data_IF_481291639898
#
_entry.id   IF_481291639898
#
_cell.length_a   1.000
_cell.length_b   1.000
_cell.length_c   1.000
_cell.angle_alpha   90.00
_cell.angle_beta   90.00
_cell.angle_gamma   90.00
#
_symmetry.space_group_name_H-M   'P 1'
#
loop_
_entity.id
_entity.type
_entity.pdbx_description
1 polymer ?
#
# COMPACT_ATOMS: atom_id res chain seq x y z
N UNK A 1 -8.88 0.92 20.01
CA UNK A 1 -8.99 -0.41 19.14
C UNK A 1 -7.97 -0.01 18.09
N UNK A 2 -7.42 -1.22 18.18
CA UNK A 2 -5.81 -1.96 17.83
C UNK A 2 -6.44 -2.60 16.13
N UNK A 3 -5.39 -2.77 15.07
CA UNK A 3 -5.59 -3.54 13.76
C UNK A 3 -4.34 -4.85 13.75
N UNK A 4 -5.36 -5.93 13.34
CA UNK A 4 -5.02 -6.96 13.23
C UNK A 4 -3.97 -7.26 12.03
N UNK A 5 -2.87 -7.24 12.03
CA UNK A 5 -1.58 -6.87 10.52
C UNK A 5 -1.67 -8.23 9.57
N UNK A 6 -1.92 -9.31 10.74
CA UNK A 6 -2.62 -10.47 9.66
C UNK A 6 -3.42 -10.28 8.48
N UNK A 7 -4.73 -9.76 9.57
CA UNK A 7 -5.83 -9.84 8.27
C UNK A 7 -6.80 -8.87 7.84
N UNK A 8 -6.00 -7.98 8.86
CA UNK A 8 -6.33 -6.54 8.56
C UNK A 8 -7.85 -5.76 9.69
N UNK A 9 -8.28 -6.90 10.40
CA UNK A 9 -9.51 -6.59 10.69
C UNK A 9 -9.67 -5.94 12.11
N UNK A 10 -9.97 -4.88 12.32
CA UNK A 10 -9.96 -3.76 13.71
C UNK A 10 -10.43 -5.02 14.48
N UNK A 11 -9.85 -5.07 15.73
CA UNK A 11 -9.55 -5.13 16.95
C UNK A 11 -9.74 -4.72 18.40
N UNK A 12 -10.16 -4.98 19.39
CA UNK A 12 -10.38 -4.63 20.96
C UNK A 12 -9.21 -4.64 21.59
N UNK A 13 -8.13 -3.60 21.81
CA UNK A 13 -7.28 -3.40 22.77
C UNK A 13 -7.64 -4.48 23.87
N UNK A 14 -7.96 -5.00 24.20
CA UNK A 14 -8.33 -5.54 25.21
C UNK A 14 -8.85 -7.45 24.71
N UNK A 15 -8.36 -7.88 23.72
CA UNK A 15 -8.87 -9.13 22.82
C UNK A 15 -7.26 -9.83 23.93
N UNK A 16 -7.88 -11.10 24.04
CA UNK A 16 -6.79 -11.89 25.17
C UNK A 16 -5.81 -12.36 23.60
N UNK A 17 -6.04 -12.31 22.34
CA UNK A 17 -4.98 -12.54 21.28
C UNK A 17 -3.98 -11.52 20.94
N UNK A 18 -2.50 -11.19 21.52
CA UNK A 18 -1.94 -10.54 21.64
C UNK A 18 -0.11 -11.39 21.31
N UNK A 19 0.57 -10.66 20.74
CA UNK A 19 1.90 -11.31 20.40
C UNK A 19 2.74 -9.51 20.67
N UNK A 20 4.34 -9.88 21.58
CA UNK A 20 5.20 -9.03 21.57
C UNK A 20 6.40 -9.24 19.95
N UNK A 21 6.85 -8.22 19.67
CA UNK A 21 7.68 -8.21 18.50
C UNK A 21 8.28 -7.43 18.24
N UNK A 22 10.01 -7.51 18.12
CA UNK A 22 10.73 -6.04 18.08
C UNK A 22 10.48 -5.16 19.09
N UNK A 23 9.79 -5.39 20.46
CA UNK A 23 9.28 -4.17 21.58
C UNK A 23 8.10 -3.58 21.24
N UNK A 24 7.28 -4.09 20.13
CA UNK A 24 5.93 -3.61 20.24
C UNK A 24 4.95 -4.80 20.25
N UNK A 25 3.93 -4.12 20.94
CA UNK A 25 2.92 -5.17 21.52
C UNK A 25 1.52 -5.00 19.99
N UNK A 26 1.11 -6.16 19.52
CA UNK A 26 -0.36 -6.63 18.38
C UNK A 26 -1.23 -7.26 18.88
N UNK A 27 -2.47 -7.29 18.47
CA UNK A 27 -3.41 -7.33 18.68
C UNK A 27 -3.79 -8.42 17.41
N UNK A 28 -4.72 -9.49 17.71
CA UNK A 28 -4.98 -10.39 17.18
C UNK A 28 -6.59 -10.51 17.07
N UNK A 29 -7.49 -10.64 15.68
CA UNK A 29 -8.80 -11.06 15.85
C UNK A 29 -9.08 -12.09 16.30
N UNK A 30 -7.92 -13.45 16.38
CA UNK A 30 -8.42 -14.83 16.42
C UNK A 30 -7.07 -15.18 16.83
N UNK A 31 -7.06 -16.91 16.94
CA UNK A 31 -5.96 -17.31 17.61
C UNK A 31 -4.57 -17.80 16.30
N UNK A 32 -5.37 -18.08 15.38
CA UNK A 32 -4.85 -18.69 14.17
C UNK A 32 -4.13 -17.00 12.99
N UNK A 33 -4.63 -15.76 13.79
CA UNK A 33 -3.68 -15.11 13.46
C UNK A 33 -2.76 -14.66 14.13
N UNK A 34 -2.84 -14.87 15.28
CA UNK A 34 -1.48 -14.65 16.47
C UNK A 34 -0.63 -15.85 16.09
N UNK A 35 -1.15 -16.89 15.69
CA UNK A 35 -0.02 -18.25 15.17
C UNK A 35 0.57 -17.88 14.58
N UNK A 36 -0.02 -17.44 13.01
CA UNK A 36 0.54 -16.72 11.51
C UNK A 36 1.62 -16.01 12.24
N UNK A 37 1.47 -15.20 12.66
CA UNK A 37 2.29 -14.08 13.23
C UNK A 37 3.11 -14.50 13.90
N UNK A 38 3.30 -15.69 14.86
CA UNK A 38 3.98 -16.18 15.88
C UNK A 38 5.34 -16.96 14.97
N UNK A 39 4.69 -17.55 13.99
CA UNK A 39 5.37 -18.30 13.27
C UNK A 39 6.31 -17.56 12.18
N UNK A 40 5.89 -16.69 11.42
CA UNK A 40 6.18 -15.39 10.62
C UNK A 40 6.16 -14.37 10.94
N UNK A 41 6.65 -13.40 11.57
CA UNK A 41 6.60 -12.43 12.52
C UNK A 41 7.07 -11.04 11.14
N UNK A 42 8.11 -11.78 10.68
CA UNK A 42 8.85 -10.73 9.58
C UNK A 42 7.95 -10.62 8.07
N UNK A 43 6.92 -11.33 8.20
CA UNK A 43 6.19 -11.41 6.95
C UNK A 43 4.98 -10.16 6.83
N UNK A 44 4.61 -10.27 8.45
CA UNK A 44 3.74 -9.09 8.52
C UNK A 44 4.28 -8.13 8.89
N UNK A 45 5.47 -7.70 9.95
CA UNK A 45 6.05 -6.59 9.86
C UNK A 45 6.45 -6.01 8.77
N UNK A 46 7.06 -6.31 7.62
CA UNK A 46 7.43 -5.57 6.54
C UNK A 46 5.82 -4.66 5.67
N UNK A 47 5.11 -5.15 6.75
CA UNK A 47 3.69 -4.02 5.96
C UNK A 47 3.73 -2.98 6.60
N UNK A 48 4.40 -3.26 7.94
CA UNK A 48 3.49 -1.85 9.06
C UNK A 48 4.23 -0.83 8.38
N UNK A 49 5.07 -0.25 7.49
CA UNK A 49 6.01 0.36 6.42
C UNK A 49 5.00 0.66 5.46
N UNK A 50 3.99 0.72 5.47
CA UNK A 50 2.64 1.02 4.51
C UNK A 50 2.43 2.41 5.48
N UNK A 51 2.89 3.85 4.78
CA UNK A 51 1.82 5.20 5.18
C UNK A 51 0.49 5.10 5.51
N UNK A 52 -0.43 5.29 6.40
CA UNK A 52 -1.55 5.24 6.63
C UNK A 52 -2.27 5.94 5.13
N UNK A 53 -3.30 5.58 4.40
CA UNK A 53 -4.34 6.11 3.93
C UNK A 53 -3.77 7.38 2.97
N UNK A 54 -3.52 6.93 1.76
CA UNK A 54 -3.82 8.02 1.01
C UNK A 54 -5.02 7.34 0.10
N UNK A 55 -6.10 7.92 0.10
CA UNK A 55 -7.08 7.16 -0.40
C UNK A 55 -7.33 7.73 -2.22
N UNK A 56 -5.97 8.43 -2.49
CA UNK A 56 -5.87 9.13 -3.81
C UNK A 56 -4.90 7.99 -4.39
N UNK A 57 -5.47 7.26 -5.68
CA UNK A 57 -4.48 6.89 -6.29
C UNK A 57 -3.22 7.11 -7.07
N UNK A 58 -2.42 8.12 -6.17
CA UNK A 58 -1.11 8.52 -7.07
C UNK A 58 -0.23 7.98 -6.65
N UNK A 59 -0.14 6.41 -6.36
CA UNK A 59 1.59 5.64 -6.48
C UNK A 59 1.30 5.24 -7.70
N UNK A 60 1.54 6.13 -8.69
CA UNK A 60 2.75 5.67 -9.62
C UNK A 60 3.83 6.28 -9.39
N UNK A 61 4.80 5.45 -8.98
CA UNK A 61 6.25 6.03 -8.84
C UNK A 61 6.82 5.07 -10.65
N UNK A 62 6.02 5.97 -11.54
CA UNK A 62 6.54 5.75 -12.64
C UNK A 62 6.23 7.11 -13.52
N UNK A 63 7.52 8.04 -13.16
CA UNK A 63 7.36 9.23 -13.70
C UNK A 63 7.95 8.79 -14.80
N UNK A 64 7.43 8.20 -16.20
CA UNK A 64 7.69 8.39 -17.36
C UNK A 64 6.84 9.64 -18.20
N UNK A 65 7.42 10.21 -19.04
CA UNK A 65 7.40 11.40 -19.37
C UNK A 65 6.94 10.77 -20.79
N UNK A 66 5.43 10.89 -20.74
CA UNK A 66 4.54 10.58 -22.31
C UNK A 66 4.35 11.24 -23.40
N UNK A 67 5.17 10.77 -24.67
CA UNK A 67 5.17 11.73 -25.81
C UNK A 67 4.55 11.71 -26.97
N UNK A 68 4.31 12.65 -27.41
CA UNK A 68 3.17 12.33 -28.43
C UNK A 68 4.21 12.14 -30.15
N UNK A 69 4.07 11.23 -30.89
CA UNK A 69 4.80 10.25 -31.76
C UNK A 69 4.72 11.29 -32.50
N UNK A 70 3.81 11.85 -33.26
CA UNK A 70 4.01 13.28 -33.96
C UNK A 70 4.23 14.91 -33.64
N UNK A 71 4.31 14.93 -32.60
CA UNK A 71 4.74 16.07 -31.75
C UNK A 71 5.49 16.06 -30.53
N UNK A 72 6.53 15.54 -30.70
CA UNK A 72 7.87 15.15 -30.02
C UNK A 72 8.45 16.80 -28.65
N UNK A 73 7.53 17.64 -28.84
CA UNK A 73 7.18 18.89 -28.01
C UNK A 73 6.32 18.62 -27.34
N UNK A 74 5.37 17.80 -27.12
CA UNK A 74 4.42 17.65 -26.07
C UNK A 74 5.27 16.16 -25.28
N UNK A 75 5.63 16.83 -24.12
CA UNK A 75 5.81 15.78 -22.76
C UNK A 75 4.78 15.97 -21.80
N UNK A 76 4.29 14.59 -20.74
CA UNK A 76 3.22 14.66 -19.73
C UNK A 76 3.48 13.93 -19.07
N UNK A 77 3.29 14.09 -17.79
CA UNK A 77 3.75 12.97 -16.78
C UNK A 77 2.86 11.97 -16.42
N UNK A 78 1.80 11.91 -17.61
CA UNK A 78 1.13 10.95 -17.16
C UNK A 78 0.25 10.09 -18.78
N UNK A 79 -0.37 9.46 -18.58
CA UNK A 79 -1.24 8.76 -20.29
C UNK A 79 -2.33 10.19 -20.08
N UNK A 80 -2.26 10.55 -21.39
CA UNK A 80 -3.38 11.77 -21.97
C UNK A 80 -3.40 11.35 -23.20
N UNK A 81 -3.64 12.80 -23.72
CA UNK A 81 -4.25 13.01 -25.39
C UNK A 81 -3.62 14.01 -25.83
N UNK A 82 -2.47 14.10 -26.67
CA UNK A 82 -1.94 15.10 -27.31
C UNK A 82 -3.01 16.79 -27.86
N UNK A 83 -3.13 17.82 -27.29
CA UNK A 83 -3.85 18.75 -27.29
C UNK A 83 -3.49 19.06 -28.59
N UNK A 84 -2.68 18.80 -29.60
CA UNK A 84 -2.34 19.20 -31.33
C UNK A 84 -3.05 18.35 -32.18
N UNK A 85 -3.01 16.94 -31.84
CA UNK A 85 -3.62 16.15 -32.91
C UNK A 85 -4.56 15.25 -32.41
N UNK A 86 -5.07 14.69 -30.83
CA UNK A 86 -5.73 13.90 -30.27
C UNK A 86 -5.63 13.26 -30.51
N UNK A 87 -4.15 12.36 -30.78
CA UNK A 87 -3.34 11.21 -30.61
C UNK A 87 -3.09 10.89 -29.27
N UNK A 88 -2.80 9.44 -28.65
CA UNK A 88 -2.46 9.23 -27.19
C UNK A 88 -1.23 9.58 -27.07
N UNK A 89 -0.30 9.41 -26.38
CA UNK A 89 1.24 10.33 -26.12
C UNK A 89 1.64 8.58 -25.65
N UNK A 90 2.59 8.38 -26.11
CA UNK A 90 3.63 7.18 -25.54
C UNK A 90 4.68 7.42 -24.75
#
# INVERSE_FOLDING_TARGET
>A
MAKDIVCGMEVSDSTPYQAEANGAHYYFCSESCRIKFTEHPENYLHRSSLPAACPDNSCTTSHAIYTCPMHPEIEQEGPGTCPKCGMALE
#
